data_IF_964139586374
#
_entry.id   IF_964139586374
#
_cell.length_a   1.000
_cell.length_b   1.000
_cell.length_c   1.000
_cell.angle_alpha   90.00
_cell.angle_beta   90.00
_cell.angle_gamma   90.00
#
_symmetry.space_group_name_H-M   'P 1'
#
loop_
_entity.id
_entity.type
_entity.pdbx_description
1 polymer ?
#
# COMPACT_ATOMS: atom_id res chain seq x y z
N UNK A 1 -2.03 18.06 -6.25
CA UNK A 1 -2.19 17.06 -7.34
C UNK A 1 -3.13 18.38 -8.13
N UNK A 2 -3.29 18.62 -9.13
CA UNK A 2 -3.57 20.12 -9.49
C UNK A 2 -5.44 20.42 -9.99
N UNK A 3 -5.59 19.50 -9.06
CA UNK A 3 -7.14 19.49 -8.31
C UNK A 3 -8.08 18.71 -7.75
N UNK A 4 -7.28 18.18 -6.81
CA UNK A 4 -7.47 17.62 -5.40
C UNK A 4 -7.87 16.29 -5.57
N UNK A 5 -6.72 15.64 -7.05
CA UNK A 5 -6.84 13.96 -7.06
C UNK A 5 -6.15 13.49 -5.88
N UNK A 6 -6.47 12.15 -5.06
CA UNK A 6 -5.45 11.69 -4.03
C UNK A 6 -3.79 10.85 -4.83
N UNK A 7 -3.38 11.34 -4.08
CA UNK A 7 -2.04 11.18 -4.71
C UNK A 7 -1.56 9.75 -3.69
N UNK A 8 -0.90 8.99 -4.60
CA UNK A 8 -0.16 7.45 -4.12
C UNK A 8 1.49 7.80 -3.88
N UNK A 9 1.54 6.98 -2.30
CA UNK A 9 2.89 6.87 -1.93
C UNK A 9 3.82 6.07 -2.21
N UNK A 10 4.10 5.65 -2.89
CA UNK A 10 4.64 4.26 -3.57
C UNK A 10 6.20 4.00 -2.87
N UNK A 11 6.61 4.96 -2.24
CA UNK A 11 8.26 4.77 -1.56
C UNK A 11 7.70 4.53 -0.41
N UNK A 12 6.22 4.60 0.80
CA UNK A 12 5.95 4.18 1.69
C UNK A 12 4.94 2.99 2.16
N UNK A 13 4.34 2.83 0.65
CA UNK A 13 3.17 1.89 0.52
C UNK A 13 2.99 0.79 -0.43
N UNK A 14 4.24 0.56 -0.96
CA UNK A 14 4.00 -0.26 -2.20
C UNK A 14 4.33 -2.10 -1.56
N UNK A 15 3.59 -2.20 -0.61
CA UNK A 15 3.20 -3.55 0.14
C UNK A 15 1.37 -3.88 0.43
N UNK A 16 1.85 -5.21 0.65
CA UNK A 16 0.80 -6.00 0.93
C UNK A 16 0.77 -6.58 2.27
N UNK A 17 -0.42 -6.10 2.65
CA UNK A 17 -0.53 -6.20 4.10
C UNK A 17 -1.56 -7.11 4.83
N UNK A 18 -1.75 -7.87 5.74
CA UNK A 18 -3.02 -8.39 6.55
C UNK A 18 -2.63 -8.01 8.40
N UNK A 19 -3.77 -7.76 9.02
CA UNK A 19 -4.08 -8.04 9.97
C UNK A 19 -4.22 -9.16 10.66
N UNK A 20 -3.37 -9.71 11.59
CA UNK A 20 -3.56 -11.40 12.05
C UNK A 20 -4.28 -11.12 13.21
N UNK A 21 -5.51 -11.85 13.84
CA UNK A 21 -6.30 -11.68 14.75
C UNK A 21 -5.22 -12.77 15.85
N UNK A 22 -5.14 -12.18 17.24
CA UNK A 22 -4.43 -12.56 18.07
C UNK A 22 -4.97 -12.86 19.10
N UNK A 23 -7.03 -12.77 18.99
CA UNK A 23 -7.68 -13.28 20.47
C UNK A 23 -8.52 -12.03 20.68
N UNK A 24 -7.72 -10.55 20.70
CA UNK A 24 -8.05 -9.42 21.43
C UNK A 24 -7.93 -8.04 20.09
N UNK A 25 -9.04 -7.42 19.66
CA UNK A 25 -8.78 -6.72 18.90
C UNK A 25 -7.46 -5.95 18.51
N UNK A 26 -7.46 -5.61 20.18
CA UNK A 26 -6.10 -4.20 20.20
C UNK A 26 -5.10 -4.60 20.18
N UNK A 27 -5.08 -6.24 19.87
CA UNK A 27 -3.22 -6.87 20.14
C UNK A 27 -3.16 -7.24 18.60
N UNK A 28 -3.73 -6.93 17.68
CA UNK A 28 -3.78 -7.59 16.13
C UNK A 28 -2.28 -7.26 15.54
N UNK A 29 -1.83 -8.04 15.06
CA UNK A 29 -0.38 -7.69 14.10
C UNK A 29 -0.86 -7.56 13.08
N UNK A 30 0.18 -6.26 12.75
CA UNK A 30 0.38 -6.37 11.34
C UNK A 30 1.20 -6.86 10.44
N UNK A 31 1.24 -7.96 9.46
CA UNK A 31 1.75 -8.09 8.95
C UNK A 31 2.19 -7.68 7.33
N UNK A 32 3.49 -7.19 6.94
CA UNK A 32 3.85 -6.64 5.62
C UNK A 32 4.83 -7.57 4.67
N UNK A 33 4.01 -7.49 3.48
CA UNK A 33 5.06 -8.07 2.55
C UNK A 33 5.13 -7.48 1.30
N UNK A 34 6.88 -6.52 0.82
CA UNK A 34 7.01 -5.88 -0.02
C UNK A 34 6.61 -6.27 -1.72
N UNK A 35 6.40 -5.37 -2.26
CA UNK A 35 5.99 -5.57 -3.69
C UNK A 35 7.20 -5.14 -4.30
N UNK A 36 7.89 -6.48 -5.05
CA UNK A 36 8.89 -5.92 -5.46
C UNK A 36 8.48 -5.80 -7.75
N UNK A 37 8.71 -5.22 -8.30
CA UNK A 37 8.32 -5.24 -9.87
C UNK A 37 9.56 -4.98 -11.02
N UNK A 38 9.53 -6.73 -10.94
CA UNK A 38 10.72 -6.94 -11.98
C UNK A 38 10.51 -6.86 -13.59
N UNK A 39 8.97 -7.20 -13.69
CA UNK A 39 8.85 -7.31 -15.08
C UNK A 39 8.14 -5.69 -15.81
N UNK A 40 7.80 -4.94 -15.04
CA UNK A 40 6.73 -3.70 -15.00
C UNK A 40 7.31 -2.82 -13.90
N UNK A 41 7.17 -1.38 -14.33
CA UNK A 41 7.56 -0.14 -14.05
C UNK A 41 6.23 0.35 -13.27
N UNK A 42 6.04 0.84 -12.09
CA UNK A 42 5.20 1.11 -11.47
C UNK A 42 4.79 2.67 -12.12
N UNK A 43 3.67 2.82 -12.69
CA UNK A 43 3.04 3.86 -12.92
C UNK A 43 2.11 4.59 -12.18
N UNK A 44 1.93 5.60 -11.62
CA UNK A 44 0.85 6.60 -11.11
C UNK A 44 -0.67 7.07 -12.04
N UNK A 45 -1.50 6.53 -12.00
CA UNK A 45 -3.12 6.75 -13.00
C UNK A 45 -3.33 8.16 -12.79
N UNK A 46 -3.41 8.89 -13.94
CA UNK A 46 -4.56 9.89 -13.80
C UNK A 46 -5.42 10.08 -13.79
N UNK A 47 -6.90 10.93 -13.85
CA UNK A 47 -8.03 10.39 -14.18
C UNK A 47 -8.21 11.35 -14.98
N UNK A 48 -7.74 12.85 -15.60
CA UNK A 48 -7.67 13.63 -16.25
C UNK A 48 -7.92 13.60 -18.01
#
# INVERSE_FOLDING_TARGET
>A
SPEGEALRDDENFAFVSAWEFTGVPAEAQLHKEELTFENVELKTRSYK
#
